data_IF_787700792015
#
_entry.id   IF_787700792015
#
_cell.length_a   1.000
_cell.length_b   1.000
_cell.length_c   1.000
_cell.angle_alpha   90.00
_cell.angle_beta   90.00
_cell.angle_gamma   90.00
#
_symmetry.space_group_name_H-M   'P 1'
#
loop_
_entity.id
_entity.type
_entity.pdbx_description
1 polymer ?
#
# COMPACT_ATOMS: atom_id res chain seq x y z
N UNK A 1 -10.80 27.04 22.86
CA UNK A 1 -9.84 26.91 21.93
C UNK A 1 -9.28 25.41 22.39
N UNK A 2 -9.10 24.45 23.05
CA UNK A 2 -8.78 23.01 23.10
C UNK A 2 -9.30 21.93 22.59
N UNK A 3 -10.66 22.40 22.30
CA UNK A 3 -11.88 21.69 21.76
C UNK A 3 -11.62 21.87 20.07
N UNK A 4 -11.48 22.70 19.78
CA UNK A 4 -11.49 23.08 18.08
C UNK A 4 -10.28 22.23 17.54
N UNK A 5 -8.76 22.65 18.44
CA UNK A 5 -7.57 21.95 17.81
C UNK A 5 -7.75 20.75 17.81
N UNK A 6 -8.29 19.87 19.12
CA UNK A 6 -8.76 18.14 18.63
C UNK A 6 -9.47 17.92 18.03
N UNK A 7 -10.57 18.35 17.25
CA UNK A 7 -11.49 17.96 16.09
C UNK A 7 -10.44 18.25 14.91
N UNK A 8 -9.53 19.65 14.77
CA UNK A 8 -8.64 19.23 13.59
C UNK A 8 -7.49 18.56 13.42
N UNK A 9 -6.86 18.20 14.55
CA UNK A 9 -6.16 17.20 14.31
C UNK A 9 -6.91 15.72 13.88
N UNK A 10 -7.91 15.31 14.28
CA UNK A 10 -8.79 14.20 13.60
C UNK A 10 -9.13 14.13 12.05
N UNK A 11 -9.47 15.18 11.46
CA UNK A 11 -9.51 15.52 9.90
C UNK A 11 -8.03 15.78 9.42
N UNK A 12 -7.24 15.60 9.94
CA UNK A 12 -5.82 16.00 9.40
C UNK A 12 -4.96 14.61 9.23
N UNK A 13 -5.92 13.44 9.46
CA UNK A 13 -5.25 12.25 9.08
C UNK A 13 -5.13 11.67 7.67
N UNK A 14 -3.35 11.35 7.33
CA UNK A 14 -3.75 10.37 5.88
C UNK A 14 -2.77 9.08 6.54
N UNK A 15 -3.16 8.44 4.95
CA UNK A 15 -2.54 6.67 5.31
C UNK A 15 -2.10 6.35 4.23
N UNK A 16 -0.62 5.99 3.80
CA UNK A 16 -0.40 5.31 2.84
C UNK A 16 -0.71 3.86 2.46
N UNK A 17 -0.77 3.99 1.44
CA UNK A 17 -1.26 2.16 0.85
C UNK A 17 0.06 1.88 -0.05
N UNK A 18 0.50 0.91 0.37
CA UNK A 18 1.81 0.35 -0.67
C UNK A 18 1.34 -1.52 -0.96
N UNK A 19 1.72 -1.42 -2.21
CA UNK A 19 1.32 -2.76 -2.98
C UNK A 19 2.30 -3.28 -4.25
N UNK A 20 2.15 -4.72 -4.79
CA UNK A 20 2.47 -4.70 -6.27
C UNK A 20 1.23 -4.87 -6.76
N UNK A 21 1.45 -4.24 -8.24
CA UNK A 21 -0.20 -4.08 -8.62
C UNK A 21 -0.50 -5.49 -9.46
N UNK A 22 -2.14 -5.72 -9.67
CA UNK A 22 -1.80 -7.08 -10.45
C UNK A 22 -1.45 -7.09 -11.43
N UNK A 23 -1.12 -6.26 -12.45
CA UNK A 23 -0.12 -6.19 -13.30
C UNK A 23 0.93 -7.16 -13.32
N UNK A 24 1.83 -6.11 -12.51
CA UNK A 24 3.32 -6.65 -12.21
C UNK A 24 3.22 -8.13 -11.21
N UNK A 25 2.16 -8.17 -10.48
CA UNK A 25 2.30 -9.76 -10.14
C UNK A 25 2.12 -10.78 -11.01
N UNK A 26 1.25 -10.35 -11.72
CA UNK A 26 1.61 -11.28 -13.32
C UNK A 26 2.50 -11.16 -14.17
N UNK A 27 3.18 -10.21 -14.24
CA UNK A 27 4.63 -9.95 -15.21
C UNK A 27 5.47 -10.93 -14.60
N UNK A 28 5.43 -10.93 -13.17
CA UNK A 28 6.56 -11.52 -12.14
C UNK A 28 6.01 -12.93 -11.83
N UNK A 29 5.20 -13.17 -11.46
CA UNK A 29 4.48 -14.55 -11.32
C UNK A 29 3.58 -15.43 -12.28
N UNK A 30 3.21 -14.57 -13.01
CA UNK A 30 1.75 -15.33 -13.95
C UNK A 30 0.64 -15.07 -12.88
N UNK A 31 0.33 -14.76 -11.69
CA UNK A 31 -0.49 -14.53 -11.05
C UNK A 31 -1.65 -13.37 -11.05
N UNK A 32 -2.53 -13.48 -10.79
CA UNK A 32 -4.23 -12.75 -10.88
C UNK A 32 -4.14 -12.36 -9.85
N UNK A 33 -3.33 -11.66 -8.94
CA UNK A 33 -3.51 -11.02 -7.70
C UNK A 33 -3.13 -9.74 -7.23
N UNK A 34 -3.38 -8.54 -6.13
CA UNK A 34 -2.43 -7.78 -6.05
C UNK A 34 -2.15 -8.38 -4.55
N UNK A 35 -0.69 -7.86 -3.99
CA UNK A 35 0.40 -8.20 -3.40
C UNK A 35 0.33 -6.57 -2.55
N UNK A 36 -0.82 -6.31 -1.10
CA UNK A 36 -0.48 -5.39 0.08
C UNK A 36 0.47 -5.36 0.79
N UNK A 37 1.37 -4.55 0.88
CA UNK A 37 1.99 -4.02 1.91
C UNK A 37 1.59 -3.78 2.96
N UNK A 38 0.95 -2.84 2.85
CA UNK A 38 0.45 -1.49 3.20
C UNK A 38 -1.03 -1.05 3.10
N UNK A 39 -1.68 -1.42 4.11
CA UNK A 39 -3.09 -1.43 3.80
C UNK A 39 -3.88 -0.18 5.09
N UNK A 40 -4.00 0.69 4.37
CA UNK A 40 -4.77 1.88 5.53
C UNK A 40 -3.83 2.61 6.72
N UNK A 41 -2.64 2.27 5.84
CA UNK A 41 -1.34 3.04 7.04
C UNK A 41 -1.10 1.45 7.99
N UNK A 42 -1.23 0.52 7.44
CA UNK A 42 -1.02 -0.45 8.69
C UNK A 42 -0.16 -1.91 7.87
N UNK A 43 0.84 -2.04 8.37
CA UNK A 43 1.59 -2.79 7.74
C UNK A 43 0.70 -4.18 7.45
N UNK A 44 0.43 -4.75 6.73
CA UNK A 44 -0.02 -6.72 6.29
C UNK A 44 1.05 -7.24 6.25
N UNK A 45 0.94 -7.88 7.98
CA UNK A 45 1.92 -9.08 8.78
C UNK A 45 2.08 -10.04 7.94
N UNK A 46 1.36 -10.47 7.02
CA UNK A 46 1.24 -11.71 6.22
C UNK A 46 2.03 -11.81 5.03
N UNK A 47 2.09 -10.61 4.30
CA UNK A 47 3.14 -10.32 3.08
C UNK A 47 4.34 -9.82 4.03
N UNK A 48 4.56 -9.66 4.29
CA UNK A 48 6.12 -8.80 5.22
C UNK A 48 6.82 -10.15 5.60
N UNK A 49 5.90 -11.47 6.13
CA UNK A 49 6.76 -12.25 6.53
C UNK A 49 7.19 -13.13 5.46
N UNK A 50 7.12 -13.42 4.44
CA UNK A 50 8.05 -14.17 2.93
C UNK A 50 8.11 -12.99 1.97
N UNK A 51 9.56 -13.26 1.45
CA UNK A 51 10.62 -12.66 0.54
C UNK A 51 9.38 -12.69 -0.93
N UNK A 52 9.28 -11.94 -1.24
CA UNK A 52 8.88 -11.81 -2.88
C UNK A 52 9.61 -12.05 -3.53
N UNK A 53 9.71 -13.08 -4.44
CA UNK A 53 10.47 -14.20 -4.80
C UNK A 53 9.73 -13.64 -6.55
N UNK A 54 11.28 -13.73 -7.34
CA UNK A 54 10.78 -13.07 -8.89
C UNK A 54 11.77 -14.14 -9.29
N UNK A 55 12.08 -14.28 -11.02
CA UNK A 55 12.62 -14.68 -11.69
C UNK A 55 14.17 -13.57 -11.77
N UNK A 56 15.26 -14.81 -11.80
CA UNK A 56 16.58 -14.49 -11.89
C UNK A 56 16.83 -12.85 -13.73
N UNK A 57 15.74 -13.53 -14.36
CA UNK A 57 15.89 -12.38 -15.53
C UNK A 57 15.49 -10.82 -15.56
N UNK A 58 15.16 -10.83 -14.42
CA UNK A 58 14.04 -9.55 -14.09
C UNK A 58 14.96 -8.48 -14.08
N UNK A 59 14.57 -7.57 -14.72
CA UNK A 59 15.64 -6.36 -14.63
C UNK A 59 15.00 -5.36 -13.42
N UNK A 60 13.76 -5.34 -13.25
CA UNK A 60 12.98 -4.61 -12.34
C UNK A 60 12.02 -5.14 -11.76
N UNK A 61 11.53 -4.54 -10.55
CA UNK A 61 10.13 -4.64 -9.65
C UNK A 61 9.59 -3.62 -9.56
N UNK A 62 8.12 -3.38 -9.57
CA UNK A 62 7.48 -1.77 -9.61
C UNK A 62 6.82 -2.27 -8.47
N UNK A 63 6.68 -1.06 -7.50
CA UNK A 63 5.97 -1.28 -6.12
C UNK A 63 4.82 0.17 -6.63
N UNK A 64 3.72 -0.28 -6.14
CA UNK A 64 2.46 0.97 -6.51
C UNK A 64 2.08 1.53 -5.32
N UNK A 65 2.10 2.98 -4.92
CA UNK A 65 1.83 3.18 -3.71
C UNK A 65 1.28 4.76 -3.50
N UNK A 66 0.20 4.84 -2.61
CA UNK A 66 -0.97 6.13 -2.67
C UNK A 66 -1.00 6.38 -0.97
N UNK A 67 -1.58 7.54 -1.32
CA UNK A 67 -1.48 8.45 -0.24
C UNK A 67 -3.25 8.56 0.12
N UNK A 68 -4.13 8.54 0.97
CA UNK A 68 -5.42 8.27 1.35
C UNK A 68 -5.46 9.45 2.14
N UNK A 69 -6.22 10.45 2.02
CA UNK A 69 -6.31 11.48 3.26
C UNK A 69 -7.68 10.97 3.93
N UNK A 70 -8.25 10.77 4.83
CA UNK A 70 -9.59 10.63 5.26
C UNK A 70 -11.11 11.31 4.44
N UNK A 71 -10.94 12.13 3.63
CA UNK A 71 -11.87 12.91 2.58
C UNK A 71 -11.25 12.85 1.56
N UNK A 72 -10.69 11.75 0.95
CA UNK A 72 -10.69 11.84 -0.44
C UNK A 72 -11.37 10.36 -0.64
N UNK A 73 -12.54 10.58 -1.11
CA UNK A 73 -13.33 9.38 -2.02
C UNK A 73 -13.42 9.86 -3.30
N UNK A 74 -12.11 8.85 -4.29
CA UNK A 74 -12.42 8.45 -5.17
C UNK A 74 -12.03 7.06 -5.53
#
# INVERSE_FOLDING_TARGET
MLYLFCVLYGSATAFVNLYISLAEMNRTLGINAELSYIDGGKVNGYSTKFPYRVDADLDHISFTWNAVGKGTLF
#
